data_IF_777527623036
#
_entry.id   IF_777527623036
#
_cell.length_a   1.000
_cell.length_b   1.000
_cell.length_c   1.000
_cell.angle_alpha   90.00
_cell.angle_beta   90.00
_cell.angle_gamma   90.00
#
_symmetry.space_group_name_H-M   'P 1'
#
loop_
_entity.id
_entity.type
_entity.pdbx_description
1 polymer ?
#
# COMPACT_ATOMS: atom_id res chain seq x y z
N UNK A 1 -35.20 115.29 1.46
CA UNK A 1 -36.27 114.99 0.72
C UNK A 1 -35.83 114.68 -0.50
N UNK A 2 -35.21 113.05 -0.94
CA UNK A 2 -35.12 112.78 -2.45
C UNK A 2 -34.36 111.42 -2.30
N UNK A 3 -34.95 110.51 -2.52
CA UNK A 3 -34.71 108.95 -3.01
C UNK A 3 -33.41 108.62 -3.79
N UNK A 4 -32.13 107.39 -3.35
CA UNK A 4 -31.62 107.20 -4.22
C UNK A 4 -31.16 105.71 -3.88
N UNK A 5 -31.43 104.95 -5.35
CA UNK A 5 -32.18 103.82 -5.37
C UNK A 5 -31.50 102.33 -5.58
N UNK A 6 -32.10 101.49 -4.88
CA UNK A 6 -31.80 99.87 -4.57
C UNK A 6 -31.47 99.21 -5.60
N UNK A 7 -30.29 98.07 -5.80
CA UNK A 7 -29.72 97.50 -6.50
C UNK A 7 -28.91 96.04 -6.04
N UNK A 8 -29.96 94.97 -5.87
CA UNK A 8 -29.86 93.67 -5.11
C UNK A 8 -29.07 93.01 -6.12
N UNK A 9 -27.99 92.42 -5.59
CA UNK A 9 -27.08 90.99 -6.55
C UNK A 9 -27.42 90.11 -6.22
N UNK A 10 -27.47 88.81 -6.77
CA UNK A 10 -28.30 87.30 -6.76
C UNK A 10 -27.38 86.67 -5.49
N UNK A 11 -28.39 85.43 -4.94
CA UNK A 11 -27.87 84.86 -3.96
C UNK A 11 -26.64 83.67 -4.51
N UNK A 12 -25.77 83.26 -3.64
CA UNK A 12 -25.06 82.42 -3.87
C UNK A 12 -25.37 80.59 -3.63
N UNK A 13 -24.99 79.46 -4.63
CA UNK A 13 -25.43 78.23 -4.64
C UNK A 13 -24.78 77.49 -3.55
N UNK A 14 -26.52 76.36 -2.81
CA UNK A 14 -26.45 75.73 -2.07
C UNK A 14 -25.05 74.52 -2.21
N UNK A 15 -24.42 74.45 -0.98
CA UNK A 15 -23.35 73.42 -0.49
C UNK A 15 -23.67 72.24 -0.38
N UNK A 16 -23.65 70.99 -1.43
CA UNK A 16 -24.13 69.56 -1.08
C UNK A 16 -23.24 69.22 -0.36
N UNK A 17 -23.39 68.28 1.13
CA UNK A 17 -22.18 67.42 2.57
C UNK A 17 -21.64 66.81 1.22
N UNK A 18 -20.08 66.76 1.87
CA UNK A 18 -18.84 66.21 1.56
C UNK A 18 -18.90 64.76 2.57
N UNK A 19 -18.79 63.89 1.99
CA UNK A 19 -18.78 62.79 2.79
C UNK A 19 -17.42 63.14 3.96
N UNK A 20 -18.16 62.84 4.91
CA UNK A 20 -16.43 62.59 6.17
C UNK A 20 -15.81 61.04 6.13
N UNK A 21 -14.16 61.30 5.68
CA UNK A 21 -12.91 60.31 5.52
C UNK A 21 -13.06 59.28 6.52
N UNK A 22 -13.68 59.81 7.81
CA UNK A 22 -13.10 58.62 9.30
C UNK A 22 -14.36 57.59 9.08
N UNK A 23 -15.34 57.64 8.83
CA UNK A 23 -16.53 56.66 8.81
C UNK A 23 -16.38 55.59 7.58
N UNK A 24 -15.34 55.90 6.12
CA UNK A 24 -15.11 54.92 5.50
C UNK A 24 -13.76 53.99 5.93
N UNK A 25 -12.99 54.83 6.69
CA UNK A 25 -11.75 53.95 7.56
C UNK A 25 -12.01 52.73 8.54
N UNK A 26 -13.06 53.12 9.53
CA UNK A 26 -13.54 52.13 9.96
C UNK A 26 -13.80 50.98 9.64
N UNK A 27 -14.85 51.54 8.97
CA UNK A 27 -15.87 50.07 8.30
C UNK A 27 -15.20 49.06 7.16
N UNK A 28 -13.84 49.91 6.96
CA UNK A 28 -12.87 48.91 6.31
C UNK A 28 -12.32 48.25 6.85
N UNK A 29 -11.68 49.15 7.76
CA UNK A 29 -10.61 48.41 8.65
C UNK A 29 -11.70 47.11 9.45
N UNK A 30 -12.87 47.35 9.75
CA UNK A 30 -13.26 46.28 10.23
C UNK A 30 -13.44 45.30 9.46
N UNK A 31 -13.88 45.53 8.66
CA UNK A 31 -14.63 44.43 7.34
C UNK A 31 -13.32 43.36 6.67
N UNK A 32 -11.79 44.43 6.77
CA UNK A 32 -10.47 43.76 6.70
C UNK A 32 -9.78 43.09 7.78
N UNK A 33 -10.54 43.38 9.52
CA UNK A 33 -10.00 41.88 10.05
C UNK A 33 -11.20 41.32 10.49
N UNK A 34 -12.74 41.37 10.01
CA UNK A 34 -13.03 39.95 10.03
C UNK A 34 -12.73 39.34 8.96
N UNK A 35 -12.32 40.07 7.55
CA UNK A 35 -11.92 39.15 6.87
C UNK A 35 -10.33 37.70 6.98
N UNK A 36 -9.82 38.83 7.89
CA UNK A 36 -8.68 38.18 7.57
C UNK A 36 -8.67 36.70 8.98
N UNK A 37 -9.66 37.12 10.16
CA UNK A 37 -9.98 36.43 11.00
C UNK A 37 -10.55 35.15 10.50
N UNK A 38 -11.68 35.37 10.01
CA UNK A 38 -12.50 34.30 9.60
C UNK A 38 -11.41 33.16 8.30
N UNK A 39 -10.64 33.81 7.49
CA UNK A 39 -9.67 33.16 6.80
C UNK A 39 -8.47 32.29 7.78
N UNK A 40 -8.22 32.68 8.30
CA UNK A 40 -7.33 31.96 9.92
C UNK A 40 -8.13 30.71 10.30
N UNK A 41 -9.44 31.49 11.12
CA UNK A 41 -10.17 29.89 11.25
C UNK A 41 -10.31 29.06 10.13
N UNK A 42 -10.56 29.53 8.76
CA UNK A 42 -10.72 28.27 8.03
C UNK A 42 -9.60 27.47 7.96
N UNK A 43 -7.77 28.50 8.02
CA UNK A 43 -7.12 27.72 7.84
C UNK A 43 -6.58 26.54 8.24
N UNK A 44 -6.81 27.02 10.26
CA UNK A 44 -6.55 26.03 11.22
C UNK A 44 -7.79 24.71 10.86
N UNK A 45 -9.15 25.18 10.53
CA UNK A 45 -10.46 23.91 10.19
C UNK A 45 -9.51 23.12 9.41
N UNK A 46 -8.97 23.49 8.43
CA UNK A 46 -8.59 22.54 7.18
C UNK A 46 -7.15 21.92 7.85
N UNK A 47 -6.11 22.87 8.18
CA UNK A 47 -5.18 21.99 9.20
C UNK A 47 -5.52 20.76 9.70
N UNK A 48 -6.51 20.75 11.08
CA UNK A 48 -7.15 20.10 11.92
C UNK A 48 -7.69 18.67 10.77
N UNK A 49 -8.36 19.07 10.01
CA UNK A 49 -9.45 18.06 9.50
C UNK A 49 -8.01 17.54 8.59
N UNK A 50 -6.82 17.70 7.94
CA UNK A 50 -5.99 17.32 7.20
C UNK A 50 -5.14 16.03 8.34
N UNK A 51 -4.75 16.80 9.52
CA UNK A 51 -4.16 15.64 10.35
C UNK A 51 -4.85 14.84 11.34
N UNK A 52 -6.26 14.71 10.95
CA UNK A 52 -7.05 13.93 11.57
C UNK A 52 -7.15 12.88 10.21
N UNK A 53 -7.34 13.07 8.74
CA UNK A 53 -7.52 12.01 8.03
C UNK A 53 -5.68 11.35 8.06
N UNK A 54 -4.60 11.78 8.26
CA UNK A 54 -3.27 11.37 8.36
C UNK A 54 -3.76 10.52 9.30
N UNK A 55 -3.99 10.88 10.82
CA UNK A 55 -4.30 9.74 11.49
C UNK A 55 -4.42 8.18 11.34
N UNK A 56 -6.20 8.94 10.82
CA UNK A 56 -6.99 7.75 10.47
C UNK A 56 -6.17 6.88 9.29
N UNK A 57 -5.67 7.31 8.52
CA UNK A 57 -5.09 6.36 7.07
C UNK A 57 -3.45 5.73 7.69
N UNK A 58 -3.42 6.51 8.90
CA UNK A 58 -1.76 5.52 9.15
C UNK A 58 -2.51 4.41 10.18
N UNK A 59 -3.42 4.30 10.82
CA UNK A 59 -4.03 3.19 11.60
C UNK A 59 -4.08 1.48 10.49
N UNK A 60 -4.35 1.70 9.40
CA UNK A 60 -4.53 0.67 8.72
C UNK A 60 -3.22 0.25 8.16
N UNK A 61 -1.56 1.34 8.48
CA UNK A 61 -0.40 0.87 8.14
C UNK A 61 -0.38 -0.29 10.16
N UNK A 62 -0.77 -0.14 10.61
CA UNK A 62 -0.78 -0.84 12.08
C UNK A 62 -1.19 -2.39 11.90
N UNK A 63 -2.41 -2.45 11.24
CA UNK A 63 -3.45 -3.60 10.94
C UNK A 63 -2.58 -4.10 10.17
N UNK A 64 -2.04 -3.86 8.87
CA UNK A 64 -1.23 -4.19 8.35
C UNK A 64 0.31 -4.73 8.62
N UNK A 65 0.76 -3.92 9.36
CA UNK A 65 1.99 -5.03 10.61
C UNK A 65 1.60 -6.07 10.98
N UNK A 66 0.04 -5.74 12.18
CA UNK A 66 -0.24 -7.48 13.10
C UNK A 66 -0.52 -8.66 11.59
N UNK A 67 -1.42 -8.08 10.88
CA UNK A 67 -1.32 -9.23 9.39
C UNK A 67 -0.20 -9.45 9.15
N UNK A 68 0.91 -9.03 9.18
CA UNK A 68 2.25 -9.75 8.55
C UNK A 68 2.76 -10.31 9.59
N UNK A 69 2.93 -9.93 10.62
CA UNK A 69 3.39 -10.68 12.06
C UNK A 69 2.78 -12.06 11.94
N UNK A 70 1.12 -12.09 11.75
CA UNK A 70 0.56 -13.34 11.94
C UNK A 70 1.37 -14.41 10.81
N UNK A 71 1.14 -13.79 9.38
CA UNK A 71 1.48 -13.88 8.63
C UNK A 71 2.50 -15.08 8.12
N UNK A 72 3.83 -14.43 9.30
CA UNK A 72 5.06 -15.20 9.36
C UNK A 72 4.91 -16.62 9.76
N UNK A 73 4.04 -17.21 10.91
CA UNK A 73 4.01 -18.26 11.35
C UNK A 73 3.35 -19.35 10.28
N UNK A 74 2.70 -18.69 9.30
CA UNK A 74 2.21 -19.98 8.43
C UNK A 74 2.44 -20.57 6.97
N UNK A 75 3.53 -20.15 6.41
CA UNK A 75 3.88 -20.36 5.05
C UNK A 75 5.26 -20.60 4.96
N UNK A 76 5.97 -21.29 5.71
CA UNK A 76 6.84 -21.63 4.98
C UNK A 76 8.42 -20.50 5.24
N UNK A 77 7.93 -19.34 5.32
CA UNK A 77 9.04 -18.44 4.75
C UNK A 77 10.44 -18.00 5.63
N UNK A 78 10.09 -18.64 6.73
CA UNK A 78 11.34 -18.87 7.87
C UNK A 78 12.73 -19.72 7.36
N UNK A 79 12.52 -20.41 5.92
CA UNK A 79 13.33 -20.63 5.63
C UNK A 79 14.55 -19.97 4.89
N UNK A 80 13.88 -18.73 3.96
CA UNK A 80 13.96 -17.73 3.35
C UNK A 80 14.95 -16.36 4.06
N UNK A 81 14.70 -16.96 5.50
CA UNK A 81 15.20 -15.36 6.56
C UNK A 81 14.20 -13.99 6.11
N UNK A 82 13.30 -14.55 5.82
CA UNK A 82 12.24 -13.52 5.31
C UNK A 82 11.44 -12.92 6.37
N UNK A 83 11.52 -13.89 7.64
CA UNK A 83 10.97 -13.01 9.02
C UNK A 83 12.10 -11.63 9.84
N UNK A 84 13.30 -12.11 8.85
CA UNK A 84 14.01 -10.57 9.48
C UNK A 84 13.67 -9.39 8.35
N UNK A 85 13.58 -9.57 7.11
CA UNK A 85 12.63 -8.47 6.63
C UNK A 85 11.37 -7.92 7.42
N UNK A 86 10.61 -8.71 6.99
CA UNK A 86 9.12 -9.02 7.66
C UNK A 86 9.35 -7.86 9.42
N UNK A 87 10.30 -8.17 10.17
CA UNK A 87 10.69 -7.66 11.10
C UNK A 87 10.69 -6.13 10.85
N UNK A 88 11.73 -5.93 10.08
CA UNK A 88 12.27 -4.32 9.58
C UNK A 88 11.35 -3.92 8.53
N UNK A 89 10.86 -4.21 7.77
CA UNK A 89 9.31 -3.73 7.32
C UNK A 89 8.58 -2.82 8.79
N UNK A 90 7.58 -4.02 9.50
CA UNK A 90 7.22 -3.86 10.75
C UNK A 90 7.88 -2.15 11.73
N UNK A 91 8.74 -2.48 12.11
CA UNK A 91 9.63 -1.62 12.84
C UNK A 91 9.71 -0.15 12.20
N UNK A 92 9.53 -0.57 10.35
CA UNK A 92 9.63 0.57 9.82
C UNK A 92 8.04 1.78 9.58
N UNK A 93 7.39 0.55 9.64
CA UNK A 93 6.07 1.04 9.59
C UNK A 93 5.34 1.66 10.98
N UNK A 94 6.01 1.36 12.30
CA UNK A 94 5.85 1.84 13.05
C UNK A 94 6.34 2.72 13.57
N UNK A 95 7.70 3.29 12.88
CA UNK A 95 8.66 4.86 12.92
C UNK A 95 7.82 5.91 12.32
N UNK A 96 7.31 4.92 11.14
CA UNK A 96 6.21 6.10 10.51
C UNK A 96 4.93 6.66 10.74
N UNK A 97 4.30 5.66 11.78
CA UNK A 97 3.32 5.82 12.32
C UNK A 97 3.63 7.11 13.16
N UNK A 98 4.64 6.78 14.65
CA UNK A 98 5.16 7.61 15.29
C UNK A 98 5.51 8.86 14.84
N UNK A 99 6.26 8.96 13.73
CA UNK A 99 6.41 10.36 13.14
C UNK A 99 5.21 10.97 12.51
N UNK A 100 4.44 10.57 12.38
CA UNK A 100 2.86 11.29 11.22
C UNK A 100 2.41 11.55 12.41
N UNK A 101 2.45 10.79 13.33
CA UNK A 101 1.24 11.38 14.44
C UNK A 101 2.13 11.98 15.92
N UNK A 102 2.57 11.42 16.26
CA UNK A 102 3.54 11.84 17.83
C UNK A 102 4.07 12.97 18.23
N UNK A 103 5.67 13.31 17.22
CA UNK A 103 6.49 13.91 17.08
C UNK A 103 6.30 15.24 17.34
N UNK A 104 5.16 15.53 15.64
CA UNK A 104 5.33 16.84 14.88
C UNK A 104 4.28 17.72 15.30
N UNK A 105 2.65 17.60 15.63
CA UNK A 105 2.73 19.05 16.46
C UNK A 105 3.28 19.58 16.79
N UNK A 106 4.46 19.11 17.79
CA UNK A 106 5.12 20.38 18.52
C UNK A 106 6.25 21.09 17.70
N UNK A 107 6.99 19.58 16.94
CA UNK A 107 7.91 20.48 15.83
C UNK A 107 7.61 21.52 14.71
N UNK A 108 6.42 21.13 14.23
CA UNK A 108 5.30 21.44 13.06
C UNK A 108 5.10 23.38 13.50
N UNK A 109 5.24 23.29 15.15
CA UNK A 109 4.61 24.93 15.28
C UNK A 109 5.95 25.63 15.38
N UNK A 110 7.42 25.07 15.69
CA UNK A 110 8.42 25.52 15.97
C UNK A 110 9.47 25.72 14.98
N UNK A 111 9.52 24.13 14.45
CA UNK A 111 10.53 24.21 12.91
C UNK A 111 9.78 23.57 12.06
N UNK A 112 8.67 24.34 11.08
CA UNK A 112 7.95 23.45 9.93
C UNK A 112 8.87 22.98 8.70
N UNK A 113 10.31 23.41 8.61
CA UNK A 113 11.53 22.71 7.82
C UNK A 113 11.93 21.65 8.18
N UNK A 114 12.31 21.74 9.34
CA UNK A 114 12.70 20.51 9.82
C UNK A 114 11.99 19.75 10.39
N UNK A 115 10.62 19.97 10.25
CA UNK A 115 8.98 19.27 10.72
C UNK A 115 9.01 18.26 9.00
N UNK A 116 9.18 18.54 7.97
CA UNK A 116 8.76 18.27 6.78
C UNK A 116 9.65 17.05 6.00
N UNK A 117 11.03 17.83 6.96
CA UNK A 117 12.53 16.21 5.92
C UNK A 117 12.19 15.47 6.63
N UNK A 118 11.98 15.46 8.35
CA UNK A 118 11.81 14.13 8.77
C UNK A 118 10.36 13.01 8.83
N UNK A 119 9.88 13.94 8.36
CA UNK A 119 8.49 13.07 7.52
C UNK A 119 8.91 12.49 6.26
N UNK A 120 9.76 13.64 5.25
CA UNK A 120 9.26 12.50 4.32
C UNK A 120 10.28 11.91 3.85
N UNK A 121 11.45 11.82 4.47
CA UNK A 121 12.66 10.42 4.45
C UNK A 121 12.30 9.18 4.46
N UNK A 122 11.45 9.17 6.01
CA UNK A 122 10.82 7.78 5.82
C UNK A 122 9.84 7.25 5.02
N UNK A 123 9.20 8.19 4.18
CA UNK A 123 8.03 8.17 3.93
C UNK A 123 8.78 7.53 2.21
N UNK A 124 9.82 8.35 1.44
CA UNK A 124 10.55 8.44 0.36
C UNK A 124 10.83 6.37 0.44
N UNK A 125 11.68 6.83 2.17
CA UNK A 125 12.10 5.10 1.81
C UNK A 125 11.57 3.87 1.76
N UNK A 126 10.24 4.00 2.95
CA UNK A 126 9.01 3.13 2.38
C UNK A 126 8.49 2.85 1.03
N UNK A 127 8.19 4.24 0.06
CA UNK A 127 8.02 4.53 -1.12
C UNK A 127 9.04 3.63 -1.79
N UNK A 128 10.19 3.27 -1.70
CA UNK A 128 11.50 2.69 -2.38
C UNK A 128 11.45 0.89 -2.21
N UNK A 129 10.76 1.00 -0.89
CA UNK A 129 11.30 -0.68 -0.83
C UNK A 129 10.09 -1.31 -1.44
N UNK A 130 8.76 -0.35 -1.14
CA UNK A 130 7.48 -0.45 -1.70
C UNK A 130 7.41 -1.07 -3.78
N UNK A 131 8.66 0.02 -4.40
CA UNK A 131 9.10 -0.38 -5.75
C UNK A 131 9.51 -1.43 -5.87
N UNK A 132 10.53 -1.82 -4.90
CA UNK A 132 11.24 -2.84 -4.62
C UNK A 132 11.06 -4.04 -4.86
N UNK A 133 9.88 -4.41 -4.21
CA UNK A 133 8.41 -5.31 -3.70
C UNK A 133 8.20 -5.67 -5.21
N UNK A 134 7.75 -4.43 -5.78
CA UNK A 134 7.25 -5.13 -7.34
C UNK A 134 7.88 -5.18 -8.36
N UNK A 135 9.28 -5.28 -7.94
CA UNK A 135 10.23 -5.22 -8.43
C UNK A 135 10.94 -4.94 -10.43
N UNK A 136 10.63 -3.23 -10.03
CA UNK A 136 9.79 -2.14 -10.93
C UNK A 136 11.81 -2.04 -11.72
N UNK A 137 12.49 -2.48 -10.57
CA UNK A 137 13.69 -2.72 -10.64
C UNK A 137 14.69 -3.60 -11.50
N UNK A 138 14.23 -4.06 -12.05
CA UNK A 138 15.07 -5.27 -12.37
C UNK A 138 16.45 -5.83 -12.51
N UNK A 139 17.48 -5.12 -12.88
CA UNK A 139 18.95 -5.10 -12.95
C UNK A 139 19.37 -5.66 -11.12
N UNK A 140 18.65 -4.58 -10.49
CA UNK A 140 19.05 -4.81 -8.88
C UNK A 140 18.32 -5.94 -8.46
N UNK A 141 17.68 -6.51 -8.79
CA UNK A 141 16.36 -7.46 -7.89
C UNK A 141 16.81 -8.78 -7.53
N UNK A 142 18.62 -9.29 -8.42
CA UNK A 142 18.93 -10.28 -7.53
C UNK A 142 19.66 -10.26 -6.37
N UNK A 143 20.11 -8.98 -5.97
CA UNK A 143 20.54 -9.22 -4.58
C UNK A 143 19.59 -9.03 -3.55
N UNK A 144 18.05 -7.92 -3.41
CA UNK A 144 17.90 -8.06 -3.09
C UNK A 144 16.62 -8.76 -2.21
N UNK A 145 16.40 -9.19 -1.72
CA UNK A 145 15.47 -10.15 -0.59
C UNK A 145 13.64 -9.88 -0.91
N UNK A 146 13.04 -10.95 -0.90
CA UNK A 146 11.50 -10.81 -1.48
C UNK A 146 11.21 -10.29 -2.61
N UNK A 147 11.97 -9.98 -4.02
CA UNK A 147 12.15 -9.48 -5.27
C UNK A 147 11.27 -10.63 -6.10
N UNK A 148 10.33 -10.88 -7.14
CA UNK A 148 10.43 -12.01 -8.20
C UNK A 148 11.69 -12.69 -8.86
N UNK A 149 12.63 -12.30 -8.95
CA UNK A 149 14.00 -12.87 -9.69
C UNK A 149 14.95 -13.74 -8.36
N UNK A 150 15.14 -12.85 -6.91
CA UNK A 150 15.33 -13.42 -5.74
C UNK A 150 14.36 -14.78 -5.64
N UNK A 151 13.37 -14.97 -5.37
CA UNK A 151 12.66 -16.36 -5.22
C UNK A 151 12.53 -17.15 -5.97
N UNK A 152 12.83 -16.91 -7.45
CA UNK A 152 13.11 -17.72 -8.73
C UNK A 152 14.34 -18.34 -8.05
N UNK A 153 15.55 -17.42 -8.26
CA UNK A 153 16.78 -18.37 -7.85
C UNK A 153 17.42 -18.86 -6.76
N UNK A 154 16.26 -18.29 -5.17
CA UNK A 154 16.26 -18.97 -4.75
C UNK A 154 15.26 -20.61 -4.53
N UNK A 155 14.29 -20.40 -4.78
CA UNK A 155 13.66 -22.25 -5.05
C UNK A 155 14.41 -22.75 -6.03
N UNK A 156 15.61 -22.23 -6.72
CA UNK A 156 16.15 -23.01 -7.57
C UNK A 156 17.23 -23.90 -6.91
N UNK A 157 17.93 -23.92 -5.76
CA UNK A 157 18.84 -24.66 -4.87
C UNK A 157 17.96 -25.78 -4.41
N UNK A 158 18.37 -26.35 -5.06
CA UNK A 158 17.74 -27.99 -4.30
C UNK A 158 17.92 -28.53 -3.11
N UNK A 159 19.02 -28.00 -2.07
CA UNK A 159 19.04 -28.23 -0.86
C UNK A 159 17.84 -27.27 0.08
N UNK A 160 18.03 -26.60 -0.58
CA UNK A 160 16.70 -25.09 0.04
C UNK A 160 15.44 -25.94 -0.14
N UNK A 161 15.61 -25.98 -1.82
CA UNK A 161 13.63 -27.11 -2.01
C UNK A 161 13.29 -28.09 -1.09
N UNK A 162 14.76 -29.19 -0.71
CA UNK A 162 14.31 -30.04 0.28
C UNK A 162 14.05 -30.24 1.41
N UNK A 163 13.72 -28.71 2.00
CA UNK A 163 13.53 -28.51 3.31
C UNK A 163 12.25 -28.19 3.46
N UNK A 164 12.16 -26.98 1.69
CA UNK A 164 10.87 -26.35 1.63
C UNK A 164 9.62 -27.05 1.67
N UNK A 165 9.78 -28.17 0.60
CA UNK A 165 8.75 -29.12 0.20
C UNK A 165 8.06 -30.05 1.56
N UNK A 166 9.39 -30.14 2.49
CA UNK A 166 9.24 -30.78 3.55
C UNK A 166 8.13 -30.13 4.27
N UNK A 167 8.61 -28.97 4.48
CA UNK A 167 7.79 -27.84 5.17
C UNK A 167 6.21 -27.53 4.61
N UNK A 168 6.01 -27.47 3.33
CA UNK A 168 4.86 -27.64 2.11
C UNK A 168 4.11 -28.43 2.45
N UNK A 169 4.84 -29.93 2.58
CA UNK A 169 3.90 -31.21 3.74
C UNK A 169 3.75 -31.12 4.71
N UNK A 170 4.20 -30.50 5.47
CA UNK A 170 4.02 -30.41 6.92
C UNK A 170 3.09 -29.56 7.70
N UNK A 171 2.50 -28.22 6.73
CA UNK A 171 1.93 -27.27 7.17
C UNK A 171 0.59 -27.67 6.28
N UNK A 172 0.04 -29.37 5.63
CA UNK A 172 -0.84 -29.74 5.41
C UNK A 172 -1.42 -29.29 4.23
N UNK A 173 -1.17 -28.81 3.27
CA UNK A 173 -1.82 -27.92 2.45
C UNK A 173 -2.54 -28.72 1.17
N UNK A 174 -2.04 -30.02 1.08
CA UNK A 174 -2.47 -30.78 -0.01
C UNK A 174 -3.79 -31.40 0.45
N UNK A 175 -3.55 -32.09 2.09
CA UNK A 175 -4.57 -32.62 2.85
C UNK A 175 -5.96 -32.13 3.07
N UNK A 176 -5.38 -30.30 3.37
CA UNK A 176 -6.62 -29.60 3.88
C UNK A 176 -7.70 -29.20 2.02
N UNK A 177 -6.49 -29.21 1.06
CA UNK A 177 -7.36 -29.50 -0.52
C UNK A 177 -8.09 -30.67 -0.58
N UNK A 178 -8.02 -31.75 -0.10
CA UNK A 178 -8.11 -33.45 -0.26
C UNK A 178 -9.67 -33.39 0.43
N UNK A 179 -9.34 -32.73 1.54
CA UNK A 179 -10.26 -32.93 3.05
C UNK A 179 -11.57 -31.98 2.79
N UNK A 180 -11.31 -30.70 1.51
CA UNK A 180 -12.08 -29.60 1.57
C UNK A 180 -12.90 -29.83 0.09
N UNK A 181 -12.63 -30.68 -0.56
CA UNK A 181 -12.90 -31.08 -1.64
C UNK A 181 -13.69 -32.51 -2.15
N UNK A 182 -13.42 -33.23 -1.30
CA UNK A 182 -14.28 -34.73 -0.94
C UNK A 182 -15.50 -34.32 -1.37
N UNK A 183 -16.55 -33.67 -0.99
CA UNK A 183 -17.79 -33.48 -1.47
C UNK A 183 -18.41 -32.97 -3.09
N UNK A 184 -17.06 -32.34 -3.72
CA UNK A 184 -17.27 -31.52 -5.03
C UNK A 184 -17.52 -32.44 -5.82
N UNK A 185 -18.01 -32.78 -7.05
CA UNK A 185 -18.35 -33.35 -8.32
C UNK A 185 -17.01 -32.57 -8.98
N UNK A 186 -16.17 -33.38 -10.27
CA UNK A 186 -15.62 -33.07 -10.94
C UNK A 186 -15.47 -31.39 -11.94
N UNK A 187 -16.74 -31.46 -12.17
CA UNK A 187 -17.02 -30.14 -12.69
C UNK A 187 -16.98 -29.16 -11.38
N UNK A 188 -17.26 -29.33 -10.47
CA UNK A 188 -17.09 -28.23 -10.06
C UNK A 188 -16.12 -28.18 -8.97
N UNK A 189 -14.80 -28.87 -8.91
CA UNK A 189 -13.95 -28.60 -8.43
C UNK A 189 -12.59 -28.24 -9.49
N UNK A 190 -13.25 -28.05 -10.83
CA UNK A 190 -12.58 -27.34 -11.93
C UNK A 190 -12.53 -25.67 -11.58
N UNK A 191 -13.75 -25.58 -11.48
CA UNK A 191 -14.28 -24.38 -10.72
C UNK A 191 -13.64 -23.86 -9.46
N UNK A 192 -13.42 -24.39 -8.63
CA UNK A 192 -12.66 -24.43 -6.97
C UNK A 192 -12.15 -23.26 -7.72
N UNK A 193 -11.00 -21.86 -6.78
CA UNK A 193 -10.39 -21.29 -6.99
C UNK A 193 -9.17 -22.02 -6.07
N UNK A 194 -7.92 -22.47 -6.65
CA UNK A 194 -6.98 -23.61 -6.31
C UNK A 194 -5.82 -22.36 -6.10
N UNK A 195 -5.60 -21.81 -4.78
CA UNK A 195 -3.76 -21.04 -4.47
C UNK A 195 -3.27 -22.04 -5.50
N UNK A 196 -2.02 -21.07 -5.85
CA UNK A 196 -0.72 -21.25 -6.52
C UNK A 196 -0.29 -22.77 -6.39
N UNK A 197 0.06 -22.77 -5.29
CA UNK A 197 1.26 -23.98 -4.18
C UNK A 197 -0.04 -25.30 -4.53
N UNK A 198 -1.49 -25.05 -4.49
CA UNK A 198 -2.52 -26.03 -4.96
C UNK A 198 -2.45 -26.52 -5.80
N UNK A 199 -2.63 -26.06 -7.09
CA UNK A 199 -2.57 -26.20 -8.20
C UNK A 199 -1.04 -27.03 -8.89
N UNK A 200 -0.10 -26.08 -8.05
CA UNK A 200 1.11 -26.45 -8.79
C UNK A 200 1.99 -28.05 -7.60
N UNK A 201 1.51 -28.17 -6.28
CA UNK A 201 1.86 -29.52 -5.51
C UNK A 201 0.89 -30.33 -5.66
N UNK A 202 -0.29 -29.93 -5.69
CA UNK A 202 -1.46 -30.70 -5.00
C UNK A 202 -2.06 -31.72 -6.47
N UNK A 203 -2.01 -31.09 -7.83
CA UNK A 203 -2.62 -31.73 -8.72
C UNK A 203 -1.44 -31.51 -9.90
N UNK A 204 -1.84 -33.18 -10.74
CA UNK A 204 -0.77 -32.48 -12.02
C UNK A 204 -1.22 -32.07 -12.93
N UNK A 205 0.30 -31.37 -13.52
CA UNK A 205 -0.07 -30.78 -14.61
C UNK A 205 -1.34 -31.03 -15.88
N UNK A 206 -1.85 -29.87 -16.45
CA UNK A 206 -2.75 -30.10 -17.72
C UNK A 206 -2.55 -31.09 -18.89
N UNK A 207 -0.97 -30.95 -19.03
CA UNK A 207 -0.13 -31.27 -20.29
C UNK A 207 -0.20 -32.83 -19.99
N UNK A 208 -0.20 -33.51 -18.55
CA UNK A 208 -0.46 -34.83 -18.57
C UNK A 208 -1.37 -35.77 -19.14
N UNK A 209 -2.37 -35.11 -19.09
CA UNK A 209 -3.59 -35.66 -19.68
C UNK A 209 -3.79 -36.60 -18.49
N UNK A 210 -3.50 -36.64 -17.56
CA UNK A 210 -4.14 -37.49 -16.51
C UNK A 210 -6.13 -37.27 -16.17
N UNK A 211 -6.78 -38.52 -16.18
CA UNK A 211 -8.14 -39.02 -15.28
C UNK A 211 -8.24 -38.53 -14.19
N UNK A 212 -9.17 -37.55 -13.78
CA UNK A 212 -9.65 -37.02 -12.43
C UNK A 212 -10.10 -37.88 -11.84
N UNK A 213 -9.85 -38.49 -10.53
CA UNK A 213 -10.51 -38.85 -9.60
C UNK A 213 -11.24 -38.75 -8.31
N UNK A 214 -10.05 -37.99 -7.72
CA UNK A 214 -10.27 -36.65 -6.58
C UNK A 214 -9.28 -35.74 -6.44
N UNK A 215 -8.92 -34.74 -6.07
CA UNK A 215 -8.51 -33.74 -5.85
C UNK A 215 -7.19 -34.01 -5.88
N UNK A 216 -6.50 -35.06 -5.17
CA UNK A 216 -5.16 -35.62 -4.81
C UNK A 216 -5.24 -36.72 -5.69
N UNK A 217 -5.75 -37.46 -6.20
CA UNK A 217 -5.42 -38.41 -6.72
C UNK A 217 -6.12 -38.57 -8.30
N UNK A 218 -5.45 -38.59 -9.45
CA UNK A 218 -5.25 -38.68 -10.80
C UNK A 218 -4.85 -40.08 -11.40
N UNK A 219 -5.60 -40.76 -12.27
CA UNK A 219 -5.21 -42.17 -13.31
C UNK A 219 -4.88 -42.07 -14.07
N UNK A 220 -3.23 -42.25 -14.61
CA UNK A 220 -2.57 -41.74 -15.87
C UNK A 220 -3.77 -42.88 -16.63
N UNK A 221 -3.75 -42.11 -17.53
CA UNK A 221 -4.39 -43.14 -19.25
C UNK A 221 -3.43 -43.63 -19.92
N UNK A 222 -3.67 -45.48 -20.18
CA UNK A 222 -2.81 -46.00 -20.72
C UNK A 222 -2.94 -45.92 -22.30
N UNK A 223 -3.10 -44.66 -22.74
CA UNK A 223 -3.42 -44.80 -24.09
C UNK A 223 -1.69 -44.02 -24.63
N UNK A 224 -1.21 -44.89 -25.49
CA UNK A 224 0.06 -44.61 -25.83
C UNK A 224 0.51 -43.22 -26.56
N UNK A 225 -0.40 -42.59 -26.66
CA UNK A 225 -0.37 -41.22 -27.67
C UNK A 225 0.35 -39.74 -26.77
N UNK A 226 0.46 -40.26 -25.44
CA UNK A 226 1.05 -39.07 -24.67
C UNK A 226 2.48 -39.38 -24.18
N UNK A 227 3.11 -38.86 -24.98
CA UNK A 227 5.08 -39.58 -24.78
C UNK A 227 5.41 -39.32 -22.78
N UNK A 228 5.16 -39.92 -22.33
CA UNK A 228 5.88 -39.35 -20.59
C UNK A 228 6.57 -38.71 -20.80
N UNK A 229 7.68 -38.96 -21.73
CA UNK A 229 8.81 -38.57 -21.76
C UNK A 229 9.02 -37.20 -21.92
N UNK A 230 8.26 -36.27 -21.94
CA UNK A 230 8.29 -35.24 -23.09
C UNK A 230 8.29 -33.92 -21.72
N UNK A 231 7.61 -34.53 -20.45
CA UNK A 231 7.21 -33.66 -19.11
C UNK A 231 7.73 -34.30 -17.97
N UNK A 232 9.16 -33.70 -17.64
CA UNK A 232 9.53 -34.44 -16.15
C UNK A 232 8.42 -34.30 -14.72
N UNK A 233 7.48 -33.50 -15.04
CA UNK A 233 6.45 -33.04 -13.77
C UNK A 233 5.69 -34.52 -14.25
N UNK A 234 5.29 -34.78 -15.30
CA UNK A 234 4.23 -36.14 -15.61
C UNK A 234 4.74 -37.24 -15.27
N UNK A 235 6.21 -37.56 -14.77
CA UNK A 235 6.79 -38.53 -14.02
C UNK A 235 7.26 -38.52 -13.20
N UNK A 236 7.50 -37.15 -12.40
CA UNK A 236 7.66 -36.79 -10.77
C UNK A 236 6.17 -36.87 -10.09
N UNK A 237 5.14 -37.29 -10.78
CA UNK A 237 4.10 -37.01 -10.41
C UNK A 237 3.67 -38.10 -9.86
N UNK A 238 3.13 -38.35 -8.24
CA UNK A 238 2.41 -40.05 -7.77
C UNK A 238 1.34 -40.13 -7.27
N UNK A 239 0.41 -40.48 -7.28
CA UNK A 239 -0.58 -40.16 -6.07
C UNK A 239 -0.35 -41.21 -4.41
N UNK A 240 0.74 -41.27 -4.41
CA UNK A 240 0.90 -41.26 -2.92
C UNK A 240 1.21 -40.06 -2.10
N UNK A 241 0.57 -39.36 -1.22
CA UNK A 241 0.29 -38.32 -0.22
C UNK A 241 1.40 -38.04 0.15
N UNK A 242 2.57 -38.45 0.20
CA UNK A 242 3.70 -38.26 0.47
C UNK A 242 4.85 -37.67 -0.34
N UNK A 243 4.32 -37.75 -1.71
CA UNK A 243 4.90 -37.56 -3.30
C UNK A 243 4.52 -36.36 -3.86
N UNK A 244 3.11 -36.62 -4.39
CA UNK A 244 2.21 -35.26 -5.10
C UNK A 244 3.57 -35.18 -6.03
N UNK A 245 3.05 -34.00 -5.88
CA UNK A 245 4.25 -32.96 -7.49
C UNK A 245 5.54 -32.36 -6.35
N UNK A 246 5.45 -32.91 -5.41
CA UNK A 246 6.80 -32.43 -4.57
C UNK A 246 7.67 -31.86 -5.31
N UNK A 247 8.19 -32.85 -5.83
CA UNK A 247 9.39 -33.00 -6.91
C UNK A 247 9.56 -31.68 -8.11
N UNK A 248 8.24 -31.51 -8.41
CA UNK A 248 7.76 -31.08 -10.05
C UNK A 248 8.38 -29.88 -9.84
N UNK A 249 8.73 -29.07 -11.37
CA UNK A 249 9.01 -27.47 -11.26
C UNK A 249 7.59 -26.99 -11.42
N UNK A 250 6.47 -27.62 -11.80
CA UNK A 250 4.87 -27.05 -11.51
C UNK A 250 4.72 -26.49 -10.22
N UNK A 251 5.17 -27.63 -8.87
CA UNK A 251 5.70 -27.09 -7.64
C UNK A 251 5.89 -25.85 -7.49
N UNK A 252 7.21 -26.10 -7.64
CA UNK A 252 8.22 -24.98 -7.70
C UNK A 252 8.09 -23.21 -7.87
N UNK A 253 7.60 -23.73 -8.81
CA UNK A 253 6.63 -22.26 -10.00
C UNK A 253 5.50 -22.06 -9.44
N UNK A 254 4.50 -22.87 -8.56
CA UNK A 254 3.00 -22.48 -7.89
C UNK A 254 4.00 -21.55 -6.72
N UNK A 255 4.94 -22.46 -5.62
CA UNK A 255 5.36 -21.47 -4.70
C UNK A 255 5.97 -20.14 -5.36
N UNK A 256 6.90 -20.15 -6.03
CA UNK A 256 6.89 -19.10 -6.47
C UNK A 256 6.24 -17.48 -7.03
N UNK A 257 5.05 -18.20 -7.53
CA UNK A 257 4.26 -17.58 -7.67
C UNK A 257 2.82 -17.26 -6.90
N UNK A 258 2.83 -17.98 -5.95
CA UNK A 258 2.43 -17.42 -4.82
C UNK A 258 3.34 -16.15 -3.48
N UNK A 259 4.31 -16.39 -3.55
CA UNK A 259 5.39 -15.63 -2.76
C UNK A 259 5.00 -14.42 -3.62
N UNK A 260 5.44 -14.45 -4.97
CA UNK A 260 5.21 -13.25 -5.39
C UNK A 260 3.74 -11.95 -5.97
N UNK A 261 3.00 -13.05 -5.55
CA UNK A 261 1.38 -12.71 -5.31
C UNK A 261 1.42 -11.96 -3.84
N UNK A 262 1.71 -12.35 -2.85
CA UNK A 262 1.64 -12.08 -1.86
C UNK A 262 2.69 -10.72 -1.55
N UNK A 263 4.00 -10.70 -1.72
CA UNK A 263 4.93 -9.79 -1.48
C UNK A 263 4.50 -8.32 -2.71
N UNK A 264 3.91 -8.94 -4.08
CA UNK A 264 3.69 -7.39 -4.54
C UNK A 264 2.30 -6.83 -4.16
N UNK A 265 1.31 -7.42 -3.54
CA UNK A 265 0.27 -6.78 -2.90
C UNK A 265 0.86 -6.24 -1.35
N UNK A 266 1.90 -6.70 -0.83
CA UNK A 266 2.48 -5.57 -0.34
C UNK A 266 3.11 -4.42 -0.15
N UNK A 267 4.00 -4.75 -1.12
CA UNK A 267 4.42 -3.75 -2.05
C UNK A 267 3.64 -1.88 -2.81
N UNK A 268 2.44 -2.82 -3.14
CA UNK A 268 1.53 -2.26 -3.84
C UNK A 268 0.98 -1.25 -2.64
N UNK A 269 0.06 -1.83 -1.63
CA UNK A 269 0.20 -0.98 -0.22
C UNK A 269 1.13 -0.53 0.19
N UNK A 270 1.95 -0.44 0.46
CA UNK A 270 3.48 0.67 0.59
C UNK A 270 3.42 1.80 -0.52
N UNK A 271 3.66 1.22 -2.01
CA UNK A 271 3.61 2.24 -2.48
C UNK A 271 2.57 3.41 -2.63
N UNK A 272 1.25 2.74 -2.03
CA UNK A 272 -0.07 3.63 -2.21
C UNK A 272 -0.20 4.57 -1.48
N UNK A 273 0.06 4.12 0.00
CA UNK A 273 0.22 4.51 1.04
C UNK A 273 1.16 5.77 1.60
N UNK A 274 2.60 5.42 1.04
CA UNK A 274 3.16 6.41 0.65
C UNK A 274 3.16 7.47 0.10
N UNK A 275 2.39 7.36 -1.32
CA UNK A 275 2.24 8.30 -2.06
C UNK A 275 0.95 9.44 -1.62
N UNK A 276 -0.05 8.79 -0.65
CA UNK A 276 -1.04 8.98 -0.30
C UNK A 276 -0.52 10.25 0.77
N UNK A 277 0.26 9.78 1.94
CA UNK A 277 1.19 10.41 3.04
C UNK A 277 1.95 11.28 2.55
N UNK A 278 2.47 11.51 1.92
CA UNK A 278 3.45 12.29 1.17
C UNK A 278 2.54 13.54 0.78
N UNK A 279 1.58 13.28 -0.13
CA UNK A 279 0.55 14.31 -0.71
C UNK A 279 -0.02 14.94 0.50
N UNK A 280 -0.50 14.28 1.17
CA UNK A 280 -1.32 14.57 2.52
C UNK A 280 -0.15 15.70 3.79
N UNK A 281 1.02 15.17 3.53
CA UNK A 281 2.17 16.14 4.66
C UNK A 281 2.51 16.87 3.50
N UNK A 282 2.53 17.24 2.71
CA UNK A 282 2.76 18.42 1.80
C UNK A 282 1.86 19.39 1.29
N UNK A 283 1.05 19.01 1.16
CA UNK A 283 -0.10 19.95 1.69
C UNK A 283 -0.36 20.76 2.93
N UNK A 284 -0.18 19.85 4.20
CA UNK A 284 -0.35 20.52 5.70
C UNK A 284 0.95 21.43 5.60
N UNK A 285 2.15 21.02 4.91
CA UNK A 285 3.39 22.20 4.83
C UNK A 285 2.65 23.54 3.91
N UNK A 286 2.36 23.22 2.73
CA UNK A 286 2.14 24.36 2.29
C UNK A 286 1.01 25.25 2.84
N UNK A 287 0.07 24.75 3.45
CA UNK A 287 -0.61 25.42 4.30
C UNK A 287 -0.46 25.66 5.56
N UNK A 288 0.50 25.18 6.03
CA UNK A 288 1.31 26.05 7.18
C UNK A 288 1.95 27.20 6.72
N UNK A 289 3.01 26.94 5.36
CA UNK A 289 3.83 28.15 4.92
C UNK A 289 2.92 29.26 4.78
N UNK A 290 1.92 28.99 4.27
CA UNK A 290 0.98 30.20 3.40
C UNK A 290 0.40 30.97 4.96
N UNK A 291 -0.03 30.05 6.34
CA UNK A 291 -0.40 30.70 7.17
C UNK A 291 0.58 31.64 8.11
N UNK A 292 2.20 31.44 7.41
CA UNK A 292 3.30 32.22 8.15
C UNK A 292 3.44 33.50 7.66
N UNK A 293 3.48 33.11 5.77
CA UNK A 293 4.15 34.42 4.95
C UNK A 293 2.62 35.09 4.06
N UNK A 294 1.38 34.55 4.23
CA UNK A 294 0.44 35.40 3.87
C UNK A 294 -0.79 36.10 4.40
N UNK A 295 -0.68 36.04 6.52
CA UNK A 295 -1.49 36.09 7.14
C UNK A 295 -0.55 37.32 7.86
#
# INVERSE_FOLDING_TARGET
>A
MAEEPNNTPPPPPETEPTPDPENNTQTKQDKGSKKNMFKDLKVKHVTGILSLVSFVFSLPILASVTWLLYMKSYDCEWLFKLPRLQIGISVGLILVFLVCNGALLFLRARWPMVAIIVVTVPLTLMFTVGLALLGSNSLESRRVPATPLWFKMKVDDDGLWNNLKGCIYDVHVCQDLAASSMPLKPSDFNKKKLSYVESGCCTPPEECHMRYVNATFWEKDDTPETDPSVNADCNAWKNDRDVLCYDCQSCKQGYVKALKSKWSKLGVFLVSMAVFLIACHMALFLATMWEIHCT
#
